data_IF_835461708996
#
_entry.id   IF_835461708996
#
_cell.length_a   1.000
_cell.length_b   1.000
_cell.length_c   1.000
_cell.angle_alpha   90.00
_cell.angle_beta   90.00
_cell.angle_gamma   90.00
#
_symmetry.space_group_name_H-M   'P 1'
#
loop_
_entity.id
_entity.type
_entity.pdbx_description
1 polymer ?
#
# COMPACT_ATOMS: atom_id res chain seq x y z
N UNK A 1 6.19 -23.91 -6.13
CA UNK A 1 7.33 -23.57 -6.26
C UNK A 1 7.20 -23.28 -4.62
N UNK A 2 8.52 -23.70 -3.64
CA UNK A 2 8.54 -23.16 -2.25
C UNK A 2 9.14 -21.80 -2.54
N UNK A 3 8.13 -21.10 -1.15
CA UNK A 3 9.11 -19.41 -0.77
C UNK A 3 10.24 -19.66 -0.99
N UNK A 4 11.03 -18.62 -1.14
CA UNK A 4 12.46 -18.24 -1.41
C UNK A 4 12.92 -17.00 -0.82
N UNK A 5 13.68 -16.88 0.13
CA UNK A 5 13.90 -15.51 0.54
C UNK A 5 15.21 -15.49 -0.39
N UNK A 6 15.34 -13.82 -0.50
CA UNK A 6 16.48 -13.06 -1.16
C UNK A 6 16.35 -11.31 -1.25
N UNK A 7 17.20 -11.37 -2.13
CA UNK A 7 17.26 -10.16 -2.82
C UNK A 7 16.62 -9.81 -4.18
N UNK A 8 15.67 -9.19 -4.97
CA UNK A 8 15.97 -8.63 -6.54
C UNK A 8 16.21 -7.01 -6.45
N UNK A 9 16.98 -7.00 -7.58
CA UNK A 9 17.15 -5.46 -8.32
C UNK A 9 16.50 -5.51 -9.67
N UNK A 10 15.89 -3.88 -9.97
CA UNK A 10 14.96 -3.79 -10.85
C UNK A 10 16.40 -2.78 -12.04
N UNK A 11 16.08 -3.09 -13.24
CA UNK A 11 17.10 -2.54 -14.67
C UNK A 11 16.34 -1.89 -15.11
N UNK A 12 16.70 -0.97 -16.00
CA UNK A 12 16.04 -0.46 -17.16
C UNK A 12 16.88 -0.24 -18.85
N UNK A 13 15.96 -0.39 -19.62
CA UNK A 13 16.68 -0.32 -20.87
C UNK A 13 17.27 1.66 -20.89
N UNK A 14 17.83 1.77 -21.91
CA UNK A 14 18.13 3.22 -21.99
C UNK A 14 17.07 4.15 -22.05
N UNK A 15 15.93 3.98 -22.37
CA UNK A 15 14.71 4.14 -22.72
C UNK A 15 14.14 4.85 -21.37
N UNK A 16 13.94 3.47 -20.48
CA UNK A 16 14.26 3.94 -18.39
C UNK A 16 14.49 5.06 -17.88
N UNK A 17 15.93 4.92 -18.86
CA UNK A 17 16.91 5.93 -17.88
C UNK A 17 16.48 7.04 -18.26
N UNK A 18 16.09 7.46 -19.66
CA UNK A 18 16.09 8.78 -20.34
C UNK A 18 14.41 8.76 -20.01
N UNK A 19 13.78 8.50 -19.89
CA UNK A 19 12.32 8.64 -19.40
C UNK A 19 12.06 8.93 -17.64
N UNK A 20 12.79 8.48 -17.23
CA UNK A 20 13.07 8.52 -15.96
C UNK A 20 13.77 9.98 -15.47
N UNK A 21 14.41 10.86 -16.24
CA UNK A 21 15.30 12.08 -16.78
C UNK A 21 16.96 11.57 -15.69
N UNK A 22 17.46 10.24 -16.01
CA UNK A 22 18.20 9.60 -15.51
C UNK A 22 19.63 9.80 -16.41
N UNK A 23 21.14 9.78 -16.20
CA UNK A 23 22.22 9.69 -17.21
C UNK A 23 22.00 8.12 -17.44
N UNK A 24 22.42 7.54 -18.82
CA UNK A 24 22.37 6.40 -19.28
C UNK A 24 23.30 5.39 -18.53
N UNK A 25 22.45 3.99 -17.56
CA UNK A 25 23.78 3.29 -16.93
C UNK A 25 23.00 1.88 -16.86
N UNK A 26 22.93 1.11 -17.89
CA UNK A 26 21.76 0.24 -18.34
C UNK A 26 22.31 -1.22 -17.47
N UNK A 27 23.68 -1.26 -17.35
CA UNK A 27 24.25 -2.51 -16.45
C UNK A 27 23.56 -1.86 -14.60
N UNK A 28 23.18 -0.83 -14.78
CA UNK A 28 23.21 -0.37 -12.88
C UNK A 28 21.63 -0.66 -12.64
N UNK A 29 21.66 -1.09 -11.69
CA UNK A 29 19.93 -1.38 -10.85
C UNK A 29 19.69 0.17 -10.07
N UNK A 30 18.35 0.25 -10.99
CA UNK A 30 17.44 1.56 -10.58
C UNK A 30 16.93 1.57 -9.05
N UNK A 31 16.93 0.19 -8.86
CA UNK A 31 16.07 -0.48 -7.07
C UNK A 31 16.79 -1.54 -7.04
N UNK A 32 17.28 -1.58 -5.57
CA UNK A 32 17.41 -2.81 -4.76
C UNK A 32 16.50 -3.19 -3.62
N UNK A 33 15.74 -3.99 -3.70
CA UNK A 33 14.93 -4.80 -2.10
C UNK A 33 15.32 -5.77 -2.04
N UNK A 34 14.74 -6.32 -1.11
CA UNK A 34 14.46 -7.49 -0.33
C UNK A 34 13.48 -8.29 -0.27
N UNK A 35 13.27 -9.45 -0.32
CA UNK A 35 11.97 -10.12 0.33
C UNK A 35 12.14 -11.27 0.91
N UNK A 36 11.46 -11.29 2.15
CA UNK A 36 11.84 -12.15 3.08
C UNK A 36 11.15 -13.86 3.30
N UNK A 37 9.63 -13.35 2.65
CA UNK A 37 9.19 -15.08 2.63
C UNK A 37 9.08 -14.77 1.35
N UNK A 38 9.02 -14.91 0.12
CA UNK A 38 8.50 -15.24 -0.91
C UNK A 38 8.75 -14.12 -1.86
N UNK A 39 10.50 -14.61 -2.86
CA UNK A 39 10.74 -13.92 -3.98
C UNK A 39 10.12 -13.64 -5.20
N UNK A 40 9.27 -15.04 -5.38
CA UNK A 40 9.13 -15.14 -6.87
C UNK A 40 7.79 -15.07 -7.11
N UNK A 41 6.90 -14.61 -6.43
CA UNK A 41 5.34 -14.60 -6.24
C UNK A 41 4.40 -13.62 -6.10
N UNK A 42 4.63 -13.31 -4.84
CA UNK A 42 4.30 -12.55 -3.91
C UNK A 42 4.40 -10.74 -4.11
N UNK A 43 5.54 -10.42 -3.92
CA UNK A 43 6.17 -9.51 -3.67
C UNK A 43 6.42 -8.84 -5.39
N UNK A 44 6.56 -9.85 -6.21
CA UNK A 44 6.74 -9.47 -7.75
C UNK A 44 5.52 -9.05 -8.11
N UNK A 45 4.47 -10.15 -8.22
CA UNK A 45 2.66 -9.30 -8.09
C UNK A 45 2.14 -8.24 -7.69
N UNK A 46 3.19 -7.48 -6.36
CA UNK A 46 2.99 -6.29 -5.41
C UNK A 46 3.62 -5.35 -6.86
N UNK A 47 4.57 -5.45 -7.23
CA UNK A 47 5.07 -4.32 -7.98
C UNK A 47 5.46 -4.57 -9.20
N UNK A 48 5.57 -5.25 -9.28
CA UNK A 48 5.64 -5.87 -11.20
C UNK A 48 4.46 -6.27 -11.44
N UNK A 49 3.22 -6.52 -11.04
CA UNK A 49 2.26 -6.89 -10.92
C UNK A 49 1.93 -7.88 -12.30
N UNK A 50 3.11 -9.30 -12.06
CA UNK A 50 3.31 -9.81 -13.35
C UNK A 50 2.45 -11.43 -13.14
N UNK A 51 1.05 -11.14 -12.62
CA UNK A 51 0.09 -12.14 -12.27
C UNK A 51 -1.26 -10.50 -12.86
N UNK A 52 -1.68 -11.25 -14.57
CA UNK A 52 -2.76 -10.14 -15.43
C UNK A 52 -4.22 -10.43 -14.06
N UNK A 53 -4.08 -10.90 -13.59
CA UNK A 53 -5.66 -11.68 -12.98
C UNK A 53 -5.75 -10.31 -11.38
N UNK A 54 -4.68 -9.61 -11.33
CA UNK A 54 -4.74 -8.94 -10.37
C UNK A 54 -4.18 -7.94 -11.18
N UNK A 55 -5.34 -6.54 -9.83
CA UNK A 55 -5.24 -4.88 -10.32
C UNK A 55 -3.83 -4.73 -9.35
N UNK A 56 -3.02 -4.34 -10.50
CA UNK A 56 -1.74 -3.26 -9.81
C UNK A 56 -2.25 -2.26 -8.71
N UNK A 57 -1.45 -2.11 -7.61
CA UNK A 57 -2.00 -1.30 -6.42
C UNK A 57 -0.44 -0.31 -5.83
N UNK A 58 -0.46 0.83 -6.58
CA UNK A 58 0.53 1.56 -6.54
C UNK A 58 0.66 2.22 -4.95
N UNK A 59 -0.16 1.98 -4.34
CA UNK A 59 -0.62 2.26 -2.53
C UNK A 59 0.46 1.53 -1.91
N UNK A 60 0.50 0.17 -2.26
CA UNK A 60 1.13 -0.69 -1.53
C UNK A 60 2.73 -1.06 -1.78
N UNK A 61 3.34 -0.01 -2.94
CA UNK A 61 4.53 -0.45 -3.88
C UNK A 61 5.42 0.65 -3.41
N UNK A 62 6.36 0.88 -2.47
CA UNK A 62 6.93 2.30 -2.83
C UNK A 62 7.80 2.30 -4.07
N UNK A 63 8.28 1.12 -4.86
CA UNK A 63 9.13 0.96 -5.90
C UNK A 63 7.63 2.15 -7.19
N UNK A 64 7.20 1.66 -6.77
CA UNK A 64 6.14 1.83 -7.91
C UNK A 64 5.22 3.48 -7.60
N UNK A 65 5.31 3.59 -6.65
CA UNK A 65 5.68 5.08 -6.40
C UNK A 65 6.25 5.87 -6.23
N UNK A 66 8.20 5.41 -6.59
CA UNK A 66 9.10 6.20 -6.73
C UNK A 66 8.75 6.72 -8.19
N UNK A 67 8.74 5.12 -9.28
CA UNK A 67 8.19 5.19 -10.96
C UNK A 67 7.23 6.24 -11.00
N UNK A 68 5.76 6.08 -10.43
CA UNK A 68 5.08 6.84 -11.12
C UNK A 68 5.47 8.91 -11.03
N UNK A 69 5.80 8.76 -9.62
CA UNK A 69 6.07 9.75 -9.21
C UNK A 69 7.54 10.94 -10.19
N UNK A 70 8.40 9.76 -10.75
CA UNK A 70 8.98 10.65 -12.12
C UNK A 70 8.26 10.44 -13.39
N UNK A 71 7.83 9.42 -13.66
CA UNK A 71 7.01 8.91 -14.44
C UNK A 71 5.71 10.12 -15.00
N UNK A 72 5.40 10.97 -14.12
CA UNK A 72 3.69 11.68 -13.77
C UNK A 72 3.44 12.36 -15.36
N UNK A 73 4.44 13.31 -15.69
CA UNK A 73 4.03 14.39 -16.98
C UNK A 73 3.56 12.86 -18.04
N UNK A 74 4.81 12.14 -17.99
CA UNK A 74 5.02 11.14 -18.99
C UNK A 74 4.17 10.37 -19.53
N UNK A 75 3.35 9.90 -18.09
CA UNK A 75 2.22 8.73 -18.40
C UNK A 75 1.14 9.38 -17.89
N UNK A 76 1.03 10.44 -17.37
CA UNK A 76 -0.64 11.79 -17.32
C UNK A 76 -0.97 11.05 -15.99
N UNK A 77 -0.38 10.57 -14.89
CA UNK A 77 -0.67 9.85 -13.51
C UNK A 77 -0.92 10.56 -12.96
N UNK A 78 -2.05 10.69 -11.91
CA UNK A 78 -2.37 11.52 -11.16
C UNK A 78 -2.84 10.29 -9.73
N UNK A 79 -2.36 11.23 -9.33
CA UNK A 79 -2.76 10.37 -7.06
C UNK A 79 -3.44 10.70 -6.97
N UNK A 80 -3.97 9.68 -6.24
CA UNK A 80 -5.06 9.61 -5.71
C UNK A 80 -4.93 8.79 -3.84
N UNK A 81 -6.03 9.34 -3.04
CA UNK A 81 -5.45 8.75 -1.88
C UNK A 81 -5.60 7.36 -2.18
N UNK A 82 -4.88 6.29 -0.93
CA UNK A 82 -4.77 4.67 -1.40
C UNK A 82 -6.09 4.27 -0.96
N UNK A 83 -6.85 4.41 -0.30
CA UNK A 83 -7.95 4.18 0.50
C UNK A 83 -8.87 5.75 0.31
N UNK A 84 -9.74 5.21 -1.16
CA UNK A 84 -10.39 6.62 -1.13
C UNK A 84 -11.66 6.86 0.26
N UNK A 85 -12.06 5.75 0.55
CA UNK A 85 -12.80 5.34 1.81
C UNK A 85 -12.46 5.60 3.25
N UNK A 86 -10.95 6.12 3.18
CA UNK A 86 -10.42 6.58 4.44
C UNK A 86 -9.32 7.22 4.30
N UNK A 87 -9.62 8.35 3.19
CA UNK A 87 -8.34 9.13 3.33
C UNK A 87 -7.45 9.63 4.14
N UNK A 88 -6.24 9.22 4.30
CA UNK A 88 -4.77 9.73 5.11
C UNK A 88 -3.49 8.91 4.63
N UNK A 89 -2.54 9.11 5.48
CA UNK A 89 -1.33 8.76 5.01
C UNK A 89 -0.93 8.99 3.43
N UNK A 90 -1.40 9.88 3.09
CA UNK A 90 -0.87 10.63 1.46
C UNK A 90 0.14 10.37 0.91
N UNK A 91 1.53 10.04 1.93
CA UNK A 91 2.75 9.44 1.18
C UNK A 91 3.12 8.33 0.51
N UNK A 92 1.52 7.61 0.87
CA UNK A 92 1.12 6.33 0.53
C UNK A 92 0.38 6.29 -1.17
N UNK A 93 0.25 7.32 -1.38
CA UNK A 93 -0.91 7.38 -2.12
C UNK A 93 -1.12 6.31 -3.39
N UNK A 94 -2.13 5.84 -4.01
CA UNK A 94 -2.16 5.37 -5.41
C UNK A 94 -2.60 6.28 -6.32
N UNK A 95 -2.81 5.28 -7.97
CA UNK A 95 -3.17 6.07 -8.77
C UNK A 95 -4.71 6.08 -9.46
N UNK A 96 -5.25 6.69 -10.30
CA UNK A 96 -6.09 6.02 -10.81
C UNK A 96 -5.96 4.94 -11.62
N UNK A 97 -6.76 4.86 -11.67
CA UNK A 97 -6.87 2.74 -12.38
C UNK A 97 -6.55 2.95 -13.49
N UNK A 98 -6.57 3.81 -14.78
CA UNK A 98 -6.16 3.94 -15.98
C UNK A 98 -4.36 4.61 -15.87
N UNK A 99 -4.32 5.22 -14.59
CA UNK A 99 -2.52 5.48 -14.90
C UNK A 99 -1.86 4.05 -14.05
N UNK A 100 -2.59 3.43 -13.04
CA UNK A 100 -2.10 2.41 -12.85
C UNK A 100 -1.51 1.19 -13.60
N UNK A 101 -2.35 1.29 -15.19
CA UNK A 101 -2.27 0.19 -16.08
C UNK A 101 -1.25 0.82 -16.91
N UNK A 102 -1.04 2.11 -17.17
CA UNK A 102 -0.50 2.99 -18.45
C UNK A 102 0.55 2.75 -17.61
N UNK A 103 1.19 2.59 -15.92
CA UNK A 103 2.38 2.64 -15.03
C UNK A 103 3.01 1.37 -15.02
N UNK A 104 2.14 -0.25 -15.51
CA UNK A 104 2.31 -1.36 -15.04
C UNK A 104 2.56 -1.71 -16.90
N UNK A 105 2.24 -1.16 -18.12
CA UNK A 105 2.60 -1.40 -19.27
C UNK A 105 4.21 -1.14 -19.94
N UNK A 106 4.33 0.42 -19.20
CA UNK A 106 5.78 1.03 -19.13
C UNK A 106 6.08 0.28 -18.26
N UNK A 107 6.45 -0.60 -17.04
CA UNK A 107 7.06 -1.10 -16.81
C UNK A 107 7.74 -2.39 -17.02
N UNK A 108 6.40 -3.29 -17.22
CA UNK A 108 7.15 -4.10 -18.53
C UNK A 108 7.60 -4.67 -19.64
N UNK A 109 7.51 -3.21 -20.32
CA UNK A 109 7.96 -2.65 -21.34
C UNK A 109 9.75 -2.60 -21.21
N UNK A 110 9.67 -1.70 -20.35
CA UNK A 110 10.97 -0.70 -19.75
C UNK A 110 12.29 -1.19 -19.07
N UNK A 111 11.42 -2.40 -17.69
CA UNK A 111 12.19 -3.02 -17.06
C UNK A 111 12.60 -4.48 -17.07
N UNK A 112 13.92 -4.82 -16.59
CA UNK A 112 14.06 -6.08 -16.13
C UNK A 112 14.30 -6.64 -14.77
N UNK A 113 13.83 -7.97 -14.57
CA UNK A 113 14.17 -7.82 -12.84
C UNK A 113 15.53 -9.01 -12.91
N UNK A 114 16.49 -9.06 -11.73
CA UNK A 114 17.36 -10.07 -11.40
C UNK A 114 17.05 -10.09 -9.71
N UNK A 115 17.04 -11.39 -9.99
CA UNK A 115 16.65 -12.05 -8.12
C UNK A 115 18.30 -12.85 -7.90
N UNK A 116 18.76 -12.98 -6.72
CA UNK A 116 18.82 -13.52 -5.56
C UNK A 116 18.60 -14.20 -4.90
N UNK A 117 18.50 -15.42 -5.16
CA UNK A 117 18.24 -16.63 -3.69
C UNK A 117 19.16 -16.31 -2.74
N UNK A 118 18.74 -16.34 -1.71
CA UNK A 118 19.57 -16.35 -0.44
C UNK A 118 20.14 -18.06 -0.42
N UNK A 119 21.21 -18.25 -0.37
CA UNK A 119 22.30 -19.59 -0.05
C UNK A 119 21.95 -19.77 1.33
N UNK A 120 21.32 -21.00 1.16
CA UNK A 120 21.21 -22.21 2.18
C UNK A 120 22.35 -22.33 3.10
N UNK A 121 22.11 -21.65 4.30
CA UNK A 121 23.33 -21.81 5.29
C UNK A 121 23.80 -20.40 5.65
N UNK A 122 24.02 -19.21 4.66
CA UNK A 122 23.98 -18.12 4.86
C UNK A 122 23.25 -17.43 6.21
N UNK A 123 24.50 -16.90 7.57
CA UNK A 123 23.68 -16.60 8.71
C UNK A 123 23.45 -15.15 8.89
N UNK A 124 24.14 -14.26 7.57
CA UNK A 124 23.95 -12.63 7.22
C UNK A 124 22.49 -12.55 7.36
N UNK A 125 21.88 -11.88 8.01
CA UNK A 125 20.61 -10.73 7.63
C UNK A 125 20.23 -10.31 6.59
N UNK A 126 19.06 -11.12 5.81
CA UNK A 126 19.25 -10.08 4.51
C UNK A 126 19.01 -8.69 4.18
N UNK A 127 19.04 -8.37 5.52
CA UNK A 127 18.68 -6.51 5.88
C UNK A 127 20.04 -5.69 5.48
N UNK A 128 20.89 -6.83 6.07
CA UNK A 128 22.58 -6.30 6.28
C UNK A 128 22.93 -6.53 4.34
N UNK A 129 22.65 -7.34 3.95
CA UNK A 129 22.99 -7.91 2.58
C UNK A 129 22.35 -6.94 1.50
N UNK A 130 21.26 -6.56 1.72
CA UNK A 130 20.44 -5.03 1.16
C UNK A 130 20.72 -3.85 1.04
N UNK A 131 21.25 -3.04 2.99
CA UNK A 131 22.13 -1.87 2.58
C UNK A 131 23.59 -1.92 2.19
N UNK A 132 24.44 -3.26 2.60
CA UNK A 132 25.77 -3.20 1.85
C UNK A 132 25.65 -2.84 0.57
N UNK A 133 24.29 -3.53 -0.33
CA UNK A 133 24.46 -3.36 -2.10
C UNK A 133 23.89 -1.61 -1.82
N UNK A 134 22.78 -1.96 -1.49
CA UNK A 134 22.56 0.03 -1.80
C UNK A 134 23.71 1.09 -1.29
N UNK A 135 24.34 1.20 -0.50
CA UNK A 135 25.11 2.07 -0.40
C UNK A 135 26.40 1.28 -1.60
N UNK A 136 26.79 0.76 -2.14
CA UNK A 136 27.64 0.26 -2.90
C UNK A 136 28.09 0.73 -3.99
N UNK A 137 25.99 0.18 -4.30
CA UNK A 137 25.50 0.34 -6.05
C UNK A 137 24.99 1.92 -6.39
N UNK A 138 24.61 2.31 -4.66
CA UNK A 138 23.69 4.00 -5.00
C UNK A 138 22.92 3.99 -5.96
N UNK A 139 22.03 2.63 -6.02
CA UNK A 139 20.72 2.54 -7.02
C UNK A 139 19.88 3.82 -6.63
N UNK A 140 19.45 4.96 -7.62
CA UNK A 140 18.79 6.28 -7.81
C UNK A 140 17.57 6.22 -7.22
N UNK A 141 16.89 4.94 -7.14
CA UNK A 141 15.33 4.73 -6.51
C UNK A 141 15.08 4.36 -5.29
N UNK A 142 16.08 3.80 -4.95
CA UNK A 142 16.12 4.10 -3.20
C UNK A 142 16.46 5.18 -2.54
N UNK A 143 15.29 5.54 -2.19
CA UNK A 143 15.49 6.50 -0.90
C UNK A 143 16.19 6.39 0.44
N UNK A 144 16.00 5.35 0.60
CA UNK A 144 16.47 4.76 2.53
C UNK A 144 18.18 4.16 1.87
N UNK A 145 19.07 4.37 2.77
CA UNK A 145 19.92 3.73 2.79
C UNK A 145 21.05 4.73 1.95
N UNK A 146 20.85 4.74 0.53
CA UNK A 146 21.23 5.08 -0.09
C UNK A 146 21.91 6.63 -0.02
N UNK A 147 23.30 6.36 0.24
CA UNK A 147 24.28 7.34 0.77
C UNK A 147 24.13 8.66 -0.65
N UNK A 148 23.64 8.63 -1.27
CA UNK A 148 23.31 10.19 -2.60
C UNK A 148 21.34 9.97 -3.09
N UNK A 149 20.82 10.21 -2.07
CA UNK A 149 19.30 9.28 -2.53
C UNK A 149 18.99 10.94 -3.60
N UNK A 150 18.56 10.49 -4.69
CA UNK A 150 17.98 11.57 -5.35
C UNK A 150 17.17 12.27 -5.44
N UNK A 151 17.14 13.99 -5.42
CA UNK A 151 16.59 15.06 -4.49
C UNK A 151 15.62 15.21 -5.24
N UNK A 152 15.57 15.08 -6.35
CA UNK A 152 13.98 15.16 -7.99
C UNK A 152 13.29 14.15 -7.09
N UNK A 153 13.69 12.79 -6.76
CA UNK A 153 12.91 11.67 -6.69
C UNK A 153 11.69 11.92 -5.21
N UNK A 154 12.56 12.73 -4.51
CA UNK A 154 12.01 13.08 -3.05
C UNK A 154 10.89 14.29 -3.43
N UNK A 155 11.29 15.39 -4.15
CA UNK A 155 10.20 16.32 -4.63
C UNK A 155 8.78 15.77 -5.83
N UNK A 156 9.10 15.11 -6.12
CA UNK A 156 8.23 14.46 -7.27
C UNK A 156 7.11 13.34 -6.28
N UNK A 157 8.01 13.01 -5.41
CA UNK A 157 6.86 12.03 -4.84
C UNK A 157 6.35 12.92 -3.12
N UNK A 158 6.37 14.05 -2.82
CA UNK A 158 5.79 14.77 -2.11
C UNK A 158 4.74 16.05 -3.36
N UNK A 159 5.10 15.80 -4.13
CA UNK A 159 3.81 16.96 -5.57
C UNK A 159 2.97 15.66 -5.23
N UNK A 160 3.18 14.08 -5.69
CA UNK A 160 2.57 13.23 -5.57
C UNK A 160 1.50 13.20 -4.31
N UNK A 161 2.44 13.69 -2.88
CA UNK A 161 1.43 13.25 -2.14
C UNK A 161 0.36 14.80 -2.07
N UNK A 162 1.05 15.61 -2.12
CA UNK A 162 0.04 16.68 -2.34
C UNK A 162 -0.82 17.05 -3.16
N UNK A 163 -0.93 15.98 -4.30
CA UNK A 163 -1.88 15.83 -5.50
C UNK A 163 -3.50 15.51 -4.72
N UNK A 164 -2.70 14.05 -3.90
CA UNK A 164 -3.28 12.76 -3.69
C UNK A 164 -4.47 13.16 -2.23
N UNK A 165 -3.51 14.40 -1.45
CA UNK A 165 -4.12 14.74 -0.38
C UNK A 165 -5.35 16.53 -1.38
N UNK A 166 -5.16 16.72 -2.06
CA UNK A 166 -6.13 18.42 -2.53
C UNK A 166 -7.24 17.45 -3.48
N UNK A 167 -6.82 15.93 -4.08
CA UNK A 167 -8.29 15.60 -4.57
C UNK A 167 -9.24 14.88 -3.43
N UNK A 168 -8.55 14.83 -2.38
CA UNK A 168 -9.62 14.81 -1.31
C UNK A 168 -10.51 16.42 -1.23
N UNK A 169 -9.82 17.59 -0.83
CA UNK A 169 -10.56 18.89 -1.15
C UNK A 169 -11.28 18.48 -1.78
N UNK A 170 -11.24 18.74 -3.69
CA UNK A 170 -12.23 18.77 -4.68
C UNK A 170 -13.28 17.53 -4.25
N UNK A 171 -13.19 16.49 -3.72
CA UNK A 171 -14.16 15.29 -3.66
C UNK A 171 -15.07 15.61 -2.14
N UNK A 172 -14.66 16.33 -1.51
CA UNK A 172 -15.30 16.81 -0.46
C UNK A 172 -16.07 18.34 -0.58
N UNK A 173 -15.74 18.87 -1.20
CA UNK A 173 -15.94 19.92 -1.84
C UNK A 173 -17.74 19.24 -2.80
N UNK A 174 -17.32 18.44 -3.63
CA UNK A 174 -18.55 18.05 -4.59
C UNK A 174 -19.29 17.34 -3.58
N UNK A 175 -18.82 16.68 -2.94
CA UNK A 175 -20.24 16.10 -1.41
C UNK A 175 -20.63 17.06 -0.85
N UNK A 176 -20.05 18.13 -0.36
CA UNK A 176 -20.52 18.91 0.37
C UNK A 176 -21.93 20.10 -0.67
N UNK A 177 -21.64 20.27 -1.90
CA UNK A 177 -22.19 20.63 -2.93
C UNK A 177 -24.19 19.95 -3.13
N UNK A 178 -23.13 18.42 -3.05
CA UNK A 178 -24.29 17.39 -3.59
C UNK A 178 -25.29 17.25 -2.31
N UNK A 179 -24.71 17.36 -0.95
CA UNK A 179 -25.34 17.31 -0.04
C UNK A 179 -26.60 18.24 -0.03
N UNK A 180 -26.16 19.00 -0.09
CA UNK A 180 -26.86 20.98 -0.35
C UNK A 180 -27.72 20.71 -1.48
N UNK A 181 -27.84 20.42 -2.01
CA UNK A 181 -28.52 20.10 -3.61
C UNK A 181 -29.57 18.87 -3.49
N UNK A 182 -29.95 18.15 -2.80
CA UNK A 182 -31.18 17.22 -2.30
C UNK A 182 -32.00 17.61 -1.62
N UNK A 183 -33.60 17.67 -2.03
CA UNK A 183 -34.23 18.83 -1.27
C UNK A 183 -34.33 17.43 -0.14
N UNK A 184 -34.61 18.56 1.25
CA UNK A 184 -35.28 17.90 2.35
C UNK A 184 -36.30 17.63 2.59
N UNK A 185 -36.39 16.23 2.50
CA UNK A 185 -37.14 15.26 2.69
C UNK A 185 -37.44 15.26 4.49
N UNK A 186 -38.10 15.62 4.72
CA UNK A 186 -38.66 15.58 6.15
C UNK A 186 -39.11 13.95 6.42
N UNK A 187 -38.29 13.41 6.96
CA UNK A 187 -38.64 11.67 7.41
C UNK A 187 -39.06 12.02 8.97
N UNK A 188 -39.73 12.16 9.17
CA UNK A 188 -40.81 12.11 10.16
C UNK A 188 -40.59 10.28 10.70
N UNK A 189 -39.41 10.20 11.62
CA UNK A 189 -39.15 8.82 11.98
C UNK A 189 -38.41 9.23 13.40
N UNK A 190 -39.27 8.98 14.60
CA UNK A 190 -38.50 8.95 16.05
C UNK A 190 -37.93 7.47 16.00
N UNK A 191 -37.30 7.30 16.58
CA UNK A 191 -36.33 6.43 16.47
C UNK A 191 -36.88 5.48 17.79
N UNK A 192 -37.32 4.65 17.93
CA UNK A 192 -37.33 3.86 19.38
C UNK A 192 -36.02 3.69 20.21
N UNK A 193 -35.67 3.59 21.53
CA UNK A 193 -34.57 2.88 21.95
C UNK A 193 -34.18 1.66 21.88
N UNK A 194 -33.94 0.99 20.89
CA UNK A 194 -33.01 -0.23 20.92
C UNK A 194 -31.89 -0.25 21.08
N UNK A 195 -31.50 -1.55 22.15
CA UNK A 195 -30.38 -1.78 22.82
C UNK A 195 -28.95 -1.84 21.93
N UNK A 196 -27.99 -0.52 21.79
CA UNK A 196 -26.88 -0.62 20.74
C UNK A 196 -25.91 -1.85 21.73
N UNK A 197 -25.41 -3.04 20.96
CA UNK A 197 -24.66 -3.86 21.26
C UNK A 197 -23.33 -3.19 21.44
N UNK A 198 -22.45 -3.34 22.28
CA UNK A 198 -21.06 -3.04 22.30
C UNK A 198 -20.29 -3.16 21.16
N UNK A 199 -19.10 -2.55 20.88
CA UNK A 199 -18.60 -2.50 19.39
C UNK A 199 -16.76 -3.55 19.57
N UNK A 200 -16.39 -4.09 19.28
CA UNK A 200 -14.94 -5.03 19.62
C UNK A 200 -13.98 -4.07 20.19
N UNK A 201 -14.28 -2.62 19.84
CA UNK A 201 -13.24 -1.91 20.20
C UNK A 201 -13.48 -0.75 21.79
N UNK A 202 -15.21 -0.65 21.85
CA UNK A 202 -15.40 -0.54 23.51
C UNK A 202 -15.56 -1.22 24.27
N UNK A 203 -15.73 -2.51 24.05
CA UNK A 203 -15.25 -4.32 24.93
C UNK A 203 -13.77 -4.75 24.85
N UNK A 204 -12.55 -3.42 23.94
CA UNK A 204 -11.54 -4.16 23.96
C UNK A 204 -10.76 -2.66 25.31
N UNK A 205 -11.77 -1.73 25.31
CA UNK A 205 -11.18 -0.49 26.56
C UNK A 205 -11.52 -1.39 27.65
N UNK A 206 -12.99 -1.95 27.83
CA UNK A 206 -13.09 -2.06 29.33
C UNK A 206 -12.74 -3.61 29.51
N UNK A 207 -12.01 -4.69 28.40
CA UNK A 207 -10.39 -5.02 29.72
C UNK A 207 -9.49 -4.76 29.55
N UNK A 208 -8.90 -4.00 28.93
CA UNK A 208 -7.82 -3.28 29.18
C UNK A 208 -6.75 -4.04 28.20
N UNK A 209 -7.59 -4.55 26.87
CA UNK A 209 -6.57 -4.90 25.84
C UNK A 209 -6.75 -3.87 24.59
N UNK A 210 -6.07 -5.00 23.61
CA UNK A 210 -5.48 -4.10 22.37
C UNK A 210 -7.16 -4.36 21.52
N UNK A 211 -7.42 -3.60 20.84
CA UNK A 211 -8.50 -3.84 19.59
C UNK A 211 -8.16 -4.92 18.65
N UNK A 212 -6.99 -5.01 18.47
CA UNK A 212 -6.14 -5.96 17.70
C UNK A 212 -6.75 -7.45 18.34
N UNK A 213 -5.95 -7.37 19.66
CA UNK A 213 -6.31 -8.75 20.33
C UNK A 213 -7.97 -9.49 20.42
N UNK A 214 -8.63 -8.33 20.77
CA UNK A 214 -10.00 -8.49 20.66
C UNK A 214 -10.41 -9.04 19.15
N UNK A 215 -10.15 -8.44 17.87
CA UNK A 215 -10.53 -8.80 16.87
C UNK A 215 -9.87 -10.14 16.20
N UNK A 216 -8.29 -10.59 16.82
CA UNK A 216 -8.35 -11.97 16.61
C UNK A 216 -8.90 -12.66 17.08
N UNK A 217 -9.12 -12.61 18.52
CA UNK A 217 -9.72 -13.94 19.29
C UNK A 217 -11.61 -14.12 18.98
N UNK A 218 -12.20 -13.18 17.99
CA UNK A 218 -13.02 -13.24 17.25
C UNK A 218 -13.20 -13.83 16.30
N UNK A 219 -12.13 -13.69 14.93
CA UNK A 219 -11.59 -14.45 14.30
C UNK A 219 -11.51 -15.55 14.52
N UNK A 220 -10.75 -15.95 15.10
CA UNK A 220 -10.01 -17.54 15.60
C UNK A 220 -11.35 -18.35 16.37
N UNK A 221 -12.80 -17.85 16.67
CA UNK A 221 -13.83 -18.85 17.40
C UNK A 221 -14.66 -18.29 15.90
N UNK A 222 -14.88 -17.42 15.46
CA UNK A 222 -16.31 -17.20 14.69
C UNK A 222 -15.91 -17.15 13.22
N UNK A 223 -14.75 -17.16 13.08
CA UNK A 223 -14.11 -17.25 11.50
C UNK A 223 -14.52 -15.66 10.30
N UNK A 224 -15.00 -15.64 9.30
CA UNK A 224 -14.93 -14.46 8.55
C UNK A 224 -15.95 -13.46 9.14
N UNK A 225 -15.67 -12.25 8.94
CA UNK A 225 -16.50 -10.77 9.38
C UNK A 225 -18.19 -11.52 8.61
N UNK A 226 -18.98 -11.05 9.32
CA UNK A 226 -20.23 -11.47 9.08
C UNK A 226 -20.84 -10.57 8.38
N UNK A 227 -20.39 -8.79 7.79
CA UNK A 227 -20.98 -8.06 7.42
C UNK A 227 -19.71 -7.90 5.55
N UNK A 228 -19.69 -7.51 4.66
CA UNK A 228 -19.26 -6.89 3.72
C UNK A 228 -18.58 -5.96 4.08
N UNK A 229 -17.66 -6.17 4.47
CA UNK A 229 -16.68 -4.63 5.20
C UNK A 229 -15.91 -5.17 6.27
N UNK A 230 -14.51 -4.55 6.36
CA UNK A 230 -13.32 -5.05 6.64
C UNK A 230 -13.53 -4.92 8.68
N UNK A 231 -14.22 -5.36 9.18
CA UNK A 231 -14.65 -4.85 10.92
C UNK A 231 -15.70 -5.36 10.96
N UNK A 232 -15.75 -6.01 12.40
CA UNK A 232 -16.95 -5.96 13.49
C UNK A 232 -17.65 -5.05 13.67
N UNK A 233 -18.78 -5.62 13.93
CA UNK A 233 -19.86 -4.25 13.90
C UNK A 233 -20.16 -4.31 15.49
N UNK A 234 -21.33 -3.90 15.61
CA UNK A 234 -22.05 -4.20 16.97
C UNK A 234 -21.70 -6.04 17.34
N UNK A 235 -21.64 -5.87 18.39
CA UNK A 235 -21.35 -7.53 18.94
C UNK A 235 -22.55 -7.79 19.68
N UNK A 236 -22.53 -9.54 18.99
CA UNK A 236 -23.95 -10.37 19.72
C UNK A 236 -23.45 -10.04 21.41
N UNK A 237 -24.68 -10.39 21.95
CA UNK A 237 -24.47 -11.06 23.36
C UNK A 237 -23.62 -12.27 23.56
N UNK A 238 -23.66 -13.43 22.82
CA UNK A 238 -22.70 -14.11 22.55
C UNK A 238 -21.59 -14.04 22.11
N UNK A 239 -21.07 -13.16 21.63
CA UNK A 239 -19.61 -12.48 21.58
C UNK A 239 -19.11 -11.84 22.30
N UNK A 240 -19.66 -11.23 22.86
CA UNK A 240 -19.76 -10.35 24.50
C UNK A 240 -18.88 -11.52 25.59
N UNK A 241 -20.36 -12.31 25.85
CA UNK A 241 -19.95 -13.16 27.02
C UNK A 241 -18.69 -14.21 26.39
N UNK A 242 -18.41 -14.53 25.30
CA UNK A 242 -17.26 -15.26 25.24
C UNK A 242 -15.91 -14.21 25.26
N UNK A 243 -16.04 -13.12 24.49
CA UNK A 243 -14.59 -12.29 24.87
C UNK A 243 -14.32 -11.99 26.21
N UNK A 244 -15.48 -11.76 27.14
CA UNK A 244 -15.52 -11.53 28.26
C UNK A 244 -14.88 -13.21 29.52
N UNK A 245 -15.40 -13.85 28.97
CA UNK A 245 -14.85 -15.05 29.81
C UNK A 245 -13.44 -15.47 29.18
N UNK A 246 -13.16 -15.37 27.70
CA UNK A 246 -11.32 -15.63 27.71
C UNK A 246 -10.40 -14.31 28.08
N UNK A 247 -10.86 -13.41 28.63
CA UNK A 247 -10.10 -12.20 28.68
C UNK A 247 -10.12 -11.38 30.38
N UNK A 248 -11.42 -11.95 31.10
CA UNK A 248 -11.33 -11.60 32.58
C UNK A 248 -10.21 -12.46 33.00
#
# INVERSE_FOLDING_TARGET
MRPVSGLYAIYGDAEAWANLGLDPRPDSALYVGKSEDNLVRRELDTHFAVDPTKKPLTGRSTVRRSFAALLRDLLDLHSVPRNTNKPGHFSNYGLLPAGDARLTSWMHKRLSLAVWERPVGMEQPLLEVEVAIIQRWTPPLNIRDNPKPLRRLRRAREEMTREASGSQARQATVSAARASMLPSIESDSTPAAGVRGLTPVELARELGRSPKTIRQALRDKYGKLPFEGDRWGALTPEQERYLRARFR
#
